data_IF_062530653645
#
_entry.id   IF_062530653645
#
_cell.length_a   1.000
_cell.length_b   1.000
_cell.length_c   1.000
_cell.angle_alpha   90.00
_cell.angle_beta   90.00
_cell.angle_gamma   90.00
#
_symmetry.space_group_name_H-M   'P 1'
#
loop_
_entity.id
_entity.type
_entity.pdbx_description
1 polymer ?
#
# COMPACT_ATOMS: atom_id res chain seq x y z
N UNK A 1 21.48 -3.33 -6.10
CA UNK A 1 20.24 -2.53 -5.37
C UNK A 1 20.96 -1.44 -5.43
N UNK A 2 20.87 -0.02 -5.92
CA UNK A 2 21.21 1.10 -5.90
C UNK A 2 20.06 2.47 -5.43
N UNK A 3 20.59 3.40 -4.74
CA UNK A 3 19.99 4.43 -4.33
C UNK A 3 19.75 5.47 -5.14
N UNK A 4 18.83 5.81 -5.20
CA UNK A 4 18.01 7.22 -5.97
C UNK A 4 18.01 8.51 -5.43
N UNK A 5 18.12 9.37 -5.63
CA UNK A 5 17.82 10.70 -4.79
C UNK A 5 16.29 11.02 -5.90
N UNK A 6 15.13 11.62 -5.28
CA UNK A 6 14.02 11.89 -5.93
C UNK A 6 13.90 13.22 -5.39
N UNK A 7 13.38 14.16 -6.09
CA UNK A 7 13.06 15.16 -5.77
C UNK A 7 11.54 14.89 -5.92
N UNK A 8 10.81 15.96 -4.61
CA UNK A 8 9.45 15.96 -4.45
C UNK A 8 8.97 17.24 -4.86
N UNK A 9 7.49 17.57 -4.72
CA UNK A 9 7.04 18.51 -5.71
C UNK A 9 7.08 19.69 -4.37
N UNK A 10 6.93 18.93 -2.91
CA UNK A 10 7.77 20.19 -2.23
C UNK A 10 8.82 20.70 -1.90
N UNK A 11 9.56 20.62 -3.02
CA UNK A 11 11.20 20.43 -2.44
C UNK A 11 12.05 20.03 -1.83
N UNK A 12 11.60 18.91 -1.03
CA UNK A 12 12.29 17.92 -0.23
C UNK A 12 12.78 16.56 -1.25
N UNK A 13 13.46 16.03 -0.70
CA UNK A 13 14.05 14.73 -0.89
C UNK A 13 13.93 13.48 -0.92
N UNK A 14 13.84 12.31 -1.56
CA UNK A 14 14.07 10.97 -0.79
C UNK A 14 14.56 10.48 -1.14
N UNK A 15 14.88 9.05 -0.99
CA UNK A 15 15.82 7.67 -1.72
C UNK A 15 14.47 6.84 -2.47
N UNK A 16 14.66 6.44 -3.69
CA UNK A 16 14.10 4.99 -4.17
C UNK A 16 14.98 4.12 -4.30
N UNK A 17 15.16 2.87 -3.94
CA UNK A 17 15.91 1.70 -4.12
C UNK A 17 15.56 1.18 -5.21
N UNK A 18 16.25 0.85 -6.08
CA UNK A 18 16.31 0.59 -7.25
C UNK A 18 16.97 -0.70 -7.96
N UNK A 19 16.71 -2.12 -7.92
CA UNK A 19 17.13 -2.90 -8.95
C UNK A 19 16.98 -2.81 -10.24
N UNK A 20 18.20 -2.28 -10.73
CA UNK A 20 18.74 -2.32 -12.38
C UNK A 20 18.39 -3.64 -13.02
N UNK A 21 17.73 -3.18 -14.51
CA UNK A 21 17.66 -4.18 -15.00
C UNK A 21 18.71 -3.75 -16.43
N UNK A 22 18.94 -4.73 -17.51
CA UNK A 22 19.75 -3.75 -18.96
C UNK A 22 18.53 -4.05 -19.83
N UNK A 23 18.05 -4.77 -19.70
CA UNK A 23 16.59 -5.49 -20.49
C UNK A 23 15.98 -5.54 -19.90
N UNK A 24 14.80 -5.11 -18.84
CA UNK A 24 13.82 -5.07 -18.05
C UNK A 24 12.09 -5.89 -18.45
N UNK A 25 11.67 -6.91 -18.24
CA UNK A 25 10.78 -7.98 -18.87
C UNK A 25 9.13 -6.15 -18.63
N UNK A 26 9.67 -5.63 -17.44
CA UNK A 26 8.75 -4.59 -16.94
C UNK A 26 9.11 -4.21 -15.39
N UNK A 27 9.11 -2.68 -15.29
CA UNK A 27 9.46 -2.09 -14.18
C UNK A 27 8.29 -2.02 -12.85
N UNK A 28 8.68 -3.00 -11.99
CA UNK A 28 7.86 -3.44 -11.15
C UNK A 28 7.63 -2.29 -9.55
N UNK A 29 6.69 -1.22 -9.05
CA UNK A 29 7.18 -0.34 -8.16
C UNK A 29 6.42 -1.23 -7.33
N UNK A 30 7.06 -1.07 -5.86
CA UNK A 30 6.63 -2.07 -4.64
C UNK A 30 6.51 -0.71 -3.55
N UNK A 31 5.25 -0.42 -3.23
CA UNK A 31 4.56 0.31 -2.14
C UNK A 31 4.35 -0.44 -0.84
N UNK A 32 4.75 0.29 0.01
CA UNK A 32 4.64 -0.59 1.14
C UNK A 32 3.36 0.09 2.33
N UNK A 33 2.98 -0.79 3.22
CA UNK A 33 1.61 -0.31 4.20
C UNK A 33 2.29 1.08 5.17
N UNK A 34 1.29 0.92 5.75
CA UNK A 34 1.31 1.65 7.23
C UNK A 34 2.05 1.58 8.29
N UNK A 35 2.89 3.02 9.13
CA UNK A 35 3.51 2.45 9.90
C UNK A 35 4.63 1.27 9.29
N UNK A 36 5.25 1.56 8.31
CA UNK A 36 6.12 0.27 8.35
C UNK A 36 7.16 1.12 7.02
N UNK A 37 8.25 0.25 6.63
CA UNK A 37 9.09 0.73 5.70
C UNK A 37 9.10 -0.37 4.41
N UNK A 38 10.15 0.77 3.32
CA UNK A 38 10.19 -0.48 2.02
C UNK A 38 10.80 -1.25 2.05
N UNK A 39 12.30 -1.74 3.22
CA UNK A 39 13.14 -2.72 3.21
C UNK A 39 12.07 -3.67 3.90
N UNK A 40 11.04 -3.90 4.17
CA UNK A 40 10.73 -5.04 4.46
C UNK A 40 10.28 -6.25 2.96
N UNK A 41 10.42 -5.70 2.02
CA UNK A 41 10.03 -5.46 0.99
C UNK A 41 11.27 -6.35 -0.05
N UNK A 42 12.42 -6.53 0.69
CA UNK A 42 13.44 -6.46 -0.07
C UNK A 42 13.80 -8.10 -0.57
N UNK A 43 13.08 -9.17 0.34
CA UNK A 43 13.28 -10.54 -0.52
C UNK A 43 12.30 -10.62 -1.31
N UNK A 44 10.54 -9.85 -1.74
CA UNK A 44 10.41 -10.14 -2.83
C UNK A 44 10.95 -9.37 -3.71
N UNK A 45 11.65 -7.98 -3.73
CA UNK A 45 12.22 -7.45 -4.92
C UNK A 45 13.80 -8.30 -5.49
N UNK A 46 14.37 -8.89 -4.56
CA UNK A 46 14.95 -9.60 -5.12
C UNK A 46 14.52 -11.00 -5.62
N UNK A 47 13.88 -11.34 -5.46
CA UNK A 47 12.73 -12.65 -6.21
C UNK A 47 12.41 -11.82 -7.44
N UNK A 48 11.70 -10.93 -7.66
CA UNK A 48 11.60 -10.22 -8.95
C UNK A 48 12.26 -10.14 -9.80
N UNK A 49 13.73 -9.40 -9.17
CA UNK A 49 14.51 -9.29 -10.28
C UNK A 49 15.26 -10.06 -10.66
N UNK A 50 15.45 -11.30 -9.81
CA UNK A 50 15.74 -12.78 -10.72
C UNK A 50 15.34 -13.55 -11.64
N UNK A 51 13.76 -12.86 -11.50
CA UNK A 51 12.97 -13.21 -12.55
C UNK A 51 12.79 -12.11 -13.78
N UNK A 52 13.79 -11.18 -13.78
CA UNK A 52 14.12 -10.41 -15.48
C UNK A 52 13.65 -9.06 -15.09
N UNK A 53 12.44 -8.83 -13.81
CA UNK A 53 11.80 -7.64 -13.47
C UNK A 53 13.38 -6.48 -12.47
N UNK A 54 12.79 -5.29 -13.75
CA UNK A 54 13.12 -4.10 -12.81
C UNK A 54 12.68 -3.58 -11.37
N UNK A 55 13.06 -3.76 -10.03
CA UNK A 55 12.07 -3.09 -9.08
C UNK A 55 12.76 -1.79 -8.78
N UNK A 56 11.37 -1.49 -8.32
CA UNK A 56 12.02 0.05 -7.51
C UNK A 56 10.85 0.21 -6.39
N UNK A 57 11.46 0.58 -5.28
CA UNK A 57 10.38 0.89 -4.08
C UNK A 57 10.99 2.20 -3.82
N UNK A 58 10.17 2.45 -2.57
CA UNK A 58 10.87 4.16 -1.93
C UNK A 58 9.55 4.01 -0.43
N UNK A 59 10.43 4.65 0.69
CA UNK A 59 9.29 5.00 1.67
C UNK A 59 8.62 6.32 1.30
N UNK A 60 7.23 5.89 1.84
CA UNK A 60 6.02 7.08 1.66
C UNK A 60 6.48 7.79 2.77
N UNK A 61 5.64 8.96 2.28
CA UNK A 61 5.87 10.53 3.54
C UNK A 61 5.81 9.97 4.95
N UNK A 62 6.32 10.82 5.83
CA UNK A 62 6.53 10.01 7.07
C UNK A 62 6.73 8.73 7.65
N UNK A 63 7.24 7.45 6.89
CA UNK A 63 7.69 6.52 6.89
C UNK A 63 8.94 6.20 6.35
N UNK A 64 9.63 4.77 7.18
CA UNK A 64 11.22 4.86 7.20
C UNK A 64 11.68 6.28 7.54
N UNK A 65 13.04 6.59 6.61
CA UNK A 65 13.98 7.54 6.82
C UNK A 65 13.30 8.87 6.69
N UNK A 66 12.14 9.51 6.16
CA UNK A 66 11.03 10.31 5.75
C UNK A 66 10.60 10.88 7.12
N UNK A 67 11.07 12.17 7.10
CA UNK A 67 10.39 13.27 8.41
C UNK A 67 9.48 13.88 7.88
N UNK A 68 8.48 14.61 8.38
CA UNK A 68 8.20 13.90 10.33
C UNK A 68 7.79 12.57 9.91
N UNK A 69 8.28 12.08 11.16
CA UNK A 69 7.38 10.19 11.22
C UNK A 69 6.14 10.04 11.26
N UNK A 70 5.07 9.24 10.72
CA UNK A 70 4.11 9.66 11.05
C UNK A 70 3.08 10.53 10.36
N UNK A 71 3.84 11.42 9.49
CA UNK A 71 2.97 12.67 8.93
C UNK A 71 3.26 12.71 7.24
N UNK A 72 2.45 12.84 6.84
CA UNK A 72 2.53 12.74 5.21
C UNK A 72 2.76 14.51 4.80
N UNK A 73 2.13 15.27 4.91
CA UNK A 73 2.77 16.61 5.09
C UNK A 73 1.55 17.52 6.06
N UNK A 74 2.01 18.50 5.74
CA UNK A 74 1.12 19.95 6.85
C UNK A 74 0.08 20.01 5.12
N UNK A 75 -0.99 20.38 5.99
CA UNK A 75 -2.03 20.85 5.15
C UNK A 75 -2.21 21.62 3.89
N UNK A 76 -2.08 21.13 2.83
CA UNK A 76 -1.84 22.30 1.49
C UNK A 76 -0.49 22.33 1.00
N UNK A 77 0.40 21.49 1.47
CA UNK A 77 1.81 21.43 1.05
C UNK A 77 2.31 22.04 -0.29
N UNK A 78 2.60 22.44 -0.83
CA UNK A 78 3.08 23.06 -2.21
C UNK A 78 1.53 22.75 -3.16
N UNK A 79 0.47 23.27 -2.34
CA UNK A 79 -0.98 23.74 -3.36
C UNK A 79 -1.43 22.16 -3.08
N UNK A 80 -1.11 20.85 -2.54
CA UNK A 80 -1.96 19.66 -2.31
C UNK A 80 -1.67 19.20 -1.11
N UNK A 81 -3.09 18.03 -0.96
CA UNK A 81 -3.09 17.45 -0.41
C UNK A 81 -2.25 16.28 0.28
N UNK A 82 -1.89 15.99 1.05
CA UNK A 82 -0.90 15.09 2.02
C UNK A 82 -1.14 13.72 0.84
N UNK A 83 -2.45 13.02 0.38
CA UNK A 83 -3.07 12.25 -0.47
C UNK A 83 -2.62 12.44 -1.66
N UNK A 84 -2.78 13.46 -2.12
CA UNK A 84 -1.94 13.79 -3.62
C UNK A 84 -0.94 13.49 -3.19
N UNK A 85 -0.03 14.20 -2.68
CA UNK A 85 1.63 14.28 -2.54
C UNK A 85 1.86 12.84 -2.48
N UNK A 86 1.64 12.12 -2.13
CA UNK A 86 1.68 10.32 -2.15
C UNK A 86 1.50 10.07 -3.56
N UNK A 87 0.20 10.46 -4.45
CA UNK A 87 0.33 9.85 -5.63
C UNK A 87 1.63 11.06 -6.64
N UNK A 88 1.62 11.95 -6.60
CA UNK A 88 3.31 12.73 -7.49
C UNK A 88 4.12 12.39 -7.15
N UNK A 89 4.55 11.62 -5.80
CA UNK A 89 6.09 11.15 -5.17
C UNK A 89 6.05 9.45 -6.40
N UNK A 90 4.60 8.76 -6.27
CA UNK A 90 4.95 7.52 -7.02
C UNK A 90 5.65 8.08 -8.70
N UNK A 91 4.84 9.39 -9.50
CA UNK A 91 4.82 9.93 -10.72
C UNK A 91 6.68 9.95 -10.64
N UNK A 92 6.97 10.95 -9.95
CA UNK A 92 8.01 11.39 -10.09
C UNK A 92 9.13 9.99 -9.71
N UNK A 93 9.23 9.07 -8.89
CA UNK A 93 10.03 7.67 -8.92
C UNK A 93 9.87 7.09 -10.27
N UNK A 94 9.01 7.00 -10.67
CA UNK A 94 8.53 6.45 -11.88
C UNK A 94 9.17 7.28 -13.07
N UNK A 95 8.84 7.96 -12.87
CA UNK A 95 9.73 9.37 -14.23
C UNK A 95 11.16 9.04 -14.09
N UNK A 96 11.99 8.81 -12.76
CA UNK A 96 13.12 8.95 -12.69
C UNK A 96 13.92 7.07 -12.81
N UNK A 97 12.97 6.70 -13.18
CA UNK A 97 13.37 5.01 -12.93
C UNK A 97 12.97 3.83 -14.06
N UNK A 98 12.02 4.33 -14.59
CA UNK A 98 11.26 4.03 -15.76
C UNK A 98 11.43 4.30 -17.14
N UNK A 99 12.37 3.34 -18.26
CA UNK A 99 12.08 3.96 -19.59
C UNK A 99 10.99 3.68 -19.84
N UNK A 100 11.00 3.09 -21.58
CA UNK A 100 9.97 2.38 -22.05
C UNK A 100 9.23 1.09 -21.82
N UNK A 101 9.80 0.57 -21.10
CA UNK A 101 8.98 -0.96 -20.69
C UNK A 101 7.83 -0.54 -19.73
N UNK A 102 7.04 -1.62 -20.09
CA UNK A 102 5.65 -2.12 -19.24
C UNK A 102 5.74 -1.44 -17.62
N UNK A 103 4.90 -0.64 -17.05
CA UNK A 103 5.07 -0.10 -15.85
C UNK A 103 4.20 -1.50 -14.85
N UNK A 104 4.22 -1.95 -13.23
CA UNK A 104 3.24 -2.70 -12.88
C UNK A 104 3.68 -2.00 -11.26
N UNK A 105 2.21 -1.67 -10.91
CA UNK A 105 2.33 -1.35 -9.53
C UNK A 105 2.31 -2.52 -8.47
N UNK A 106 3.02 -2.61 -7.56
CA UNK A 106 2.15 -3.62 -6.44
C UNK A 106 2.23 -2.68 -4.81
N UNK A 107 0.95 -2.46 -4.42
CA UNK A 107 0.54 -2.41 -3.31
C UNK A 107 0.43 -2.60 -2.63
N UNK A 108 0.54 -3.21 -1.03
CA UNK A 108 0.16 -3.45 0.25
C UNK A 108 0.13 -2.36 1.65
N UNK A 109 -1.62 -3.23 1.87
CA UNK A 109 -2.25 -2.27 2.64
C UNK A 109 -2.12 -1.00 2.51
N UNK A 110 -1.79 0.36 2.91
CA UNK A 110 -2.08 1.54 2.90
C UNK A 110 -1.75 1.46 1.69
N UNK A 111 -0.40 0.43 0.69
CA UNK A 111 0.16 1.09 -0.18
C UNK A 111 -0.70 0.40 -1.77
N UNK A 112 -1.85 -0.22 -1.47
CA UNK A 112 -2.74 -0.76 -2.03
C UNK A 112 -3.76 -0.21 -2.14
N UNK A 113 -4.04 1.00 -1.31
CA UNK A 113 -5.13 1.90 -1.60
C UNK A 113 -4.44 3.21 -2.31
N UNK A 114 -2.97 3.77 -2.05
CA UNK A 114 -2.47 4.35 -2.88
C UNK A 114 -2.37 4.25 -4.17
N UNK A 115 -1.72 3.19 -4.56
CA UNK A 115 -1.72 2.51 -5.27
C UNK A 115 -3.65 2.38 -6.58
N UNK A 116 -4.77 2.30 -5.98
CA UNK A 116 -5.70 2.67 -6.51
C UNK A 116 -6.10 4.11 -6.81
N UNK A 117 -5.45 4.80 -5.77
CA UNK A 117 -5.79 6.11 -6.38
C UNK A 117 -4.97 6.81 -7.23
N UNK A 118 -3.21 5.82 -7.02
CA UNK A 118 -2.91 6.39 -8.91
C UNK A 118 -3.40 5.92 -9.72
N UNK A 119 -4.06 5.11 -10.05
CA UNK A 119 -4.57 4.42 -11.17
C UNK A 119 -5.59 5.02 -11.26
N UNK A 120 -6.44 5.55 -10.72
CA UNK A 120 -7.84 6.29 -10.93
C UNK A 120 -7.02 7.59 -11.38
N UNK A 121 -5.64 7.99 -11.60
CA UNK A 121 -5.01 8.91 -11.98
C UNK A 121 -4.30 9.33 -13.46
N UNK A 122 -3.84 8.26 -12.82
CA UNK A 122 -2.67 7.62 -14.26
C UNK A 122 -2.94 6.48 -14.60
N UNK A 123 -3.35 5.72 -14.76
CA UNK A 123 -3.76 3.91 -14.71
C UNK A 123 -3.46 4.21 -16.36
N UNK A 124 -3.47 5.09 -17.65
CA UNK A 124 -2.83 4.73 -18.26
C UNK A 124 -1.18 4.47 -18.46
N UNK A 125 -0.55 4.72 -17.86
CA UNK A 125 1.05 4.68 -17.37
C UNK A 125 1.29 3.64 -16.88
N UNK A 126 0.41 2.23 -17.16
CA UNK A 126 0.14 1.28 -16.11
C UNK A 126 -0.29 -0.12 -17.32
N UNK A 127 0.86 -1.24 -17.11
CA UNK A 127 0.44 -2.18 -17.78
C UNK A 127 -0.20 -3.34 -16.52
N UNK A 128 -0.25 -3.16 -15.10
CA UNK A 128 -0.79 -4.20 -14.47
C UNK A 128 -0.50 -3.72 -13.50
N UNK A 129 -1.89 -3.87 -12.26
CA UNK A 129 -2.15 -3.41 -10.96
C UNK A 129 -2.09 -4.78 -10.09
N UNK A 130 -1.08 -4.82 -9.02
CA UNK A 130 -0.91 -5.68 -7.92
C UNK A 130 -1.43 -5.11 -6.80
N UNK A 131 -2.67 -5.70 -5.96
CA UNK A 131 -3.17 -5.15 -4.40
C UNK A 131 -2.83 -6.30 -3.21
N UNK A 132 -2.61 -6.13 -2.54
CA UNK A 132 -2.06 -7.09 -1.70
C UNK A 132 -2.74 -6.70 -0.40
N UNK A 133 -3.99 -7.46 0.50
CA UNK A 133 -4.11 -6.68 1.56
C UNK A 133 -5.30 -5.69 1.69
N UNK A 134 -5.57 -5.71 0.55
CA UNK A 134 -6.41 -4.33 0.56
C UNK A 134 -8.34 -4.73 0.34
N UNK A 135 -9.62 -3.99 0.83
CA UNK A 135 -10.31 -4.04 0.89
C UNK A 135 -11.30 -3.17 -0.12
N UNK A 136 -12.85 -3.27 -0.17
CA UNK A 136 -13.60 -2.45 -0.84
C UNK A 136 -14.46 -2.62 1.01
N UNK A 137 -15.20 -1.11 1.66
CA UNK A 137 -15.99 -0.93 2.85
C UNK A 137 -16.81 0.38 2.57
N UNK A 138 -17.78 0.28 3.41
CA UNK A 138 -18.64 1.42 3.31
C UNK A 138 -18.30 2.58 3.44
N UNK A 139 -18.00 3.35 2.76
CA UNK A 139 -17.96 4.74 3.17
C UNK A 139 -18.31 5.26 4.36
N UNK A 140 -19.30 4.89 5.12
CA UNK A 140 -19.81 5.90 5.94
C UNK A 140 -18.94 5.39 7.29
N UNK A 141 -18.21 4.68 7.38
CA UNK A 141 -16.96 3.79 8.15
C UNK A 141 -15.84 4.95 8.24
N UNK A 142 -15.66 4.93 7.31
CA UNK A 142 -14.63 6.06 6.40
C UNK A 142 -14.44 7.67 7.00
N UNK A 143 -15.75 8.25 6.43
CA UNK A 143 -16.46 9.34 6.82
C UNK A 143 -16.42 9.91 8.62
N UNK A 144 -16.82 9.03 9.21
CA UNK A 144 -16.59 8.50 10.67
C UNK A 144 -15.17 8.96 11.21
N UNK A 145 -14.66 8.08 11.05
CA UNK A 145 -13.15 8.03 11.25
C UNK A 145 -12.59 9.37 10.83
N UNK A 146 -12.80 9.77 9.42
CA UNK A 146 -12.33 11.28 8.98
C UNK A 146 -12.76 12.35 9.95
N UNK A 147 -14.19 12.58 10.51
CA UNK A 147 -14.42 12.98 11.25
C UNK A 147 -14.27 13.12 12.76
N UNK A 148 -13.71 12.67 13.31
CA UNK A 148 -13.27 12.08 14.49
C UNK A 148 -11.80 12.46 14.30
N UNK A 149 -11.00 12.10 13.50
CA UNK A 149 -9.15 12.71 12.73
C UNK A 149 -9.31 14.06 13.10
N UNK A 150 -10.73 14.59 12.03
CA UNK A 150 -10.50 15.94 12.15
C UNK A 150 -11.32 17.01 13.58
N UNK A 151 -11.95 16.38 14.05
CA UNK A 151 -12.17 16.91 15.05
C UNK A 151 -11.09 16.99 16.54
N UNK A 152 -10.03 15.86 16.54
CA UNK A 152 -9.04 15.93 17.56
C UNK A 152 -7.84 16.85 16.83
N UNK A 153 -7.72 16.46 15.83
CA UNK A 153 -7.14 17.54 15.00
C UNK A 153 -7.07 19.19 15.42
N UNK A 154 -8.39 19.50 15.38
CA UNK A 154 -9.03 21.24 15.64
C UNK A 154 -8.69 20.92 17.56
N UNK A 155 -8.58 20.41 18.28
CA UNK A 155 -8.08 20.20 20.01
C UNK A 155 -6.52 20.11 19.97
N UNK A 156 -6.18 19.06 19.20
CA UNK A 156 -4.74 18.64 19.27
C UNK A 156 -3.33 19.19 18.41
N UNK A 157 -3.63 19.79 16.90
CA UNK A 157 -2.87 20.38 16.05
C UNK A 157 -2.88 18.97 14.85
N UNK A 158 -2.26 19.12 13.81
CA UNK A 158 -2.01 18.56 12.65
C UNK A 158 -1.01 17.42 12.95
N UNK A 159 -0.01 17.76 13.08
CA UNK A 159 0.73 16.65 13.64
C UNK A 159 1.01 16.03 14.82
N UNK A 160 0.04 16.03 15.45
CA UNK A 160 -0.29 15.17 17.19
C UNK A 160 -0.33 14.06 16.38
N UNK A 161 0.63 13.01 17.01
CA UNK A 161 0.54 11.68 16.88
C UNK A 161 -0.46 10.61 17.91
N UNK A 162 -1.89 10.61 17.00
CA UNK A 162 -3.02 10.05 17.63
C UNK A 162 -3.15 8.21 18.23
N UNK A 163 -2.89 8.08 19.45
CA UNK A 163 -2.91 6.99 20.01
C UNK A 163 -4.63 6.58 19.82
N UNK A 164 -5.17 7.20 19.88
CA UNK A 164 -6.70 7.02 20.12
C UNK A 164 -7.03 6.36 18.68
N UNK A 165 -6.79 7.00 17.06
CA UNK A 165 -6.65 6.56 16.10
C UNK A 165 -6.15 5.38 15.87
N UNK A 166 -4.81 4.92 16.41
CA UNK A 166 -3.77 3.85 16.51
C UNK A 166 -5.09 2.56 16.92
N UNK A 167 -5.44 2.73 18.23
CA UNK A 167 -6.72 2.14 19.17
C UNK A 167 -7.51 1.59 18.29
N UNK A 168 -8.21 2.51 17.47
CA UNK A 168 -9.64 2.09 16.84
C UNK A 168 -9.31 1.51 15.83
N UNK A 169 -7.98 1.60 14.98
CA UNK A 169 -7.82 0.75 14.12
C UNK A 169 -7.01 -0.65 14.34
N UNK A 170 -5.48 -0.42 14.69
CA UNK A 170 -4.23 -1.33 14.48
C UNK A 170 -4.64 -2.08 15.86
N UNK A 171 -5.11 -1.87 17.19
CA UNK A 171 -5.61 -2.22 18.23
C UNK A 171 -6.90 -2.79 18.04
N UNK A 172 -7.62 -2.90 17.86
CA UNK A 172 -9.06 -3.69 17.22
C UNK A 172 -8.50 -4.64 16.34
N UNK A 173 -7.82 -4.71 15.16
CA UNK A 173 -7.28 -5.94 14.47
C UNK A 173 -6.96 -7.08 15.06
N UNK A 174 -6.08 -6.95 16.68
CA UNK A 174 -5.31 -7.88 17.03
C UNK A 174 -6.37 -8.28 18.00
N UNK A 175 -7.63 -8.40 18.30
CA UNK A 175 -8.47 -8.72 19.31
C UNK A 175 -8.71 -9.90 18.86
N UNK A 176 -9.20 -10.23 16.83
CA UNK A 176 -9.21 -11.07 16.79
C UNK A 176 -8.68 -12.51 16.86
N UNK A 177 -7.07 -12.72 17.56
CA UNK A 177 -6.09 -13.72 17.63
C UNK A 177 -6.03 -13.73 19.17
N UNK A 178 -6.70 -13.02 19.97
CA UNK A 178 -6.64 -13.75 21.19
C UNK A 178 -6.70 -15.07 21.87
N UNK A 179 -5.99 -15.78 22.57
CA UNK A 179 -5.10 -14.58 23.15
C UNK A 179 -3.68 -14.10 22.38
N UNK A 180 -3.66 -12.93 22.70
CA UNK A 180 -2.37 -12.48 21.78
C UNK A 180 -0.47 -12.96 22.39
N UNK A 181 -0.10 -13.20 21.42
CA UNK A 181 1.04 -13.35 21.93
C UNK A 181 2.49 -12.00 22.12
N UNK A 182 2.05 -10.90 20.98
CA UNK A 182 1.53 -9.47 21.02
C UNK A 182 0.74 -8.35 20.29
N UNK A 183 0.86 -7.35 20.56
CA UNK A 183 0.26 -6.46 19.76
C UNK A 183 0.19 -6.59 18.25
N UNK A 184 0.29 -6.78 17.79
CA UNK A 184 1.05 -7.01 16.15
C UNK A 184 0.82 -8.57 15.32
N UNK A 185 0.40 -9.82 16.30
CA UNK A 185 0.06 -11.08 15.51
C UNK A 185 -1.06 -10.69 14.62
N UNK A 186 -1.73 -9.97 14.76
CA UNK A 186 -2.59 -9.70 13.37
C UNK A 186 -1.99 -10.21 12.20
N UNK A 187 -0.58 -9.32 11.87
CA UNK A 187 0.07 -8.95 10.78
C UNK A 187 0.36 -10.32 9.70
N UNK A 188 1.00 -11.44 10.71
CA UNK A 188 1.81 -12.57 10.05
C UNK A 188 1.40 -13.81 11.09
N UNK A 189 0.99 -14.74 10.94
CA UNK A 189 1.80 -16.17 11.50
C UNK A 189 2.75 -16.74 11.38
N UNK A 190 4.34 -16.10 10.64
CA UNK A 190 5.13 -16.15 10.89
C UNK A 190 5.16 -15.37 12.44
N UNK A 191 5.95 -15.82 13.27
CA UNK A 191 6.22 -15.35 14.27
C UNK A 191 7.50 -14.71 14.35
N UNK A 192 8.62 -15.03 13.79
CA UNK A 192 9.81 -14.44 13.84
C UNK A 192 9.56 -12.84 12.77
N UNK A 193 8.70 -13.15 11.94
CA UNK A 193 8.52 -11.55 11.21
C UNK A 193 7.86 -10.62 11.61
N UNK A 194 6.46 -11.28 12.63
CA UNK A 194 5.91 -10.53 13.83
C UNK A 194 7.18 -9.54 15.06
N UNK A 195 8.21 -10.80 15.07
CA UNK A 195 9.21 -9.92 15.57
C UNK A 195 10.10 -9.14 15.49
N UNK A 196 10.82 -9.46 13.79
CA UNK A 196 11.37 -8.73 13.28
C UNK A 196 10.61 -7.08 13.24
N UNK A 197 9.48 -7.47 13.27
CA UNK A 197 8.43 -6.00 12.87
C UNK A 197 8.61 -5.19 14.26
N UNK A 198 8.63 -5.73 15.69
CA UNK A 198 8.41 -5.02 16.46
C UNK A 198 10.06 -4.66 17.31
N UNK A 199 10.97 -5.36 16.82
CA UNK A 199 12.27 -5.19 17.01
C UNK A 199 12.97 -3.81 16.56
N UNK A 200 11.88 -3.62 14.63
CA UNK A 200 12.63 -2.18 13.84
C UNK A 200 11.74 -1.14 14.46
N UNK A 201 12.11 0.18 15.04
CA UNK A 201 12.16 1.48 15.21
C UNK A 201 11.53 1.96 14.30
N UNK A 202 11.57 1.60 13.09
CA UNK A 202 11.03 2.26 11.67
C UNK A 202 9.48 1.79 11.40
N UNK A 203 8.93 0.56 12.29
CA UNK A 203 7.84 -0.01 12.29
C UNK A 203 6.84 0.15 13.28
N UNK A 204 5.93 0.10 13.44
CA UNK A 204 4.39 0.02 14.74
C UNK A 204 4.80 1.87 15.44
N UNK A 205 5.15 2.40 14.55
CA UNK A 205 5.03 4.02 15.09
C UNK A 205 3.99 4.79 14.43
N UNK A 206 3.15 5.08 15.51
CA UNK A 206 1.68 6.09 15.82
C UNK A 206 1.85 7.48 14.47
N UNK A 207 0.53 7.66 13.35
CA UNK A 207 0.44 8.61 12.80
C UNK A 207 -0.38 9.80 13.28
N UNK A 208 0.15 11.15 12.39
CA UNK A 208 -0.37 11.80 12.88
C UNK A 208 -1.70 12.12 12.66
N UNK A 209 -2.52 13.07 12.95
CA UNK A 209 -4.01 13.67 12.81
C UNK A 209 -4.21 13.96 11.32
N UNK A 210 -3.37 14.39 10.60
CA UNK A 210 -3.20 14.91 9.15
C UNK A 210 -3.49 13.76 8.72
N UNK A 211 -2.52 12.95 8.74
CA UNK A 211 -2.24 11.26 8.10
C UNK A 211 -3.64 10.68 7.94
N UNK A 212 -4.05 10.36 9.00
CA UNK A 212 -5.59 10.03 9.32
C UNK A 212 -6.36 10.73 8.96
N UNK A 213 -6.42 11.60 8.35
CA UNK A 213 -7.65 12.56 7.82
C UNK A 213 -7.23 12.56 6.18
N UNK A 214 -6.08 12.51 5.82
CA UNK A 214 -5.59 12.49 4.47
C UNK A 214 -5.65 10.56 3.93
N UNK A 215 -5.59 9.68 4.60
CA UNK A 215 -5.51 8.79 4.75
C UNK A 215 -6.91 8.47 4.30
N UNK A 216 -8.21 8.80 5.40
CA UNK A 216 -9.78 8.53 5.26
C UNK A 216 -10.31 9.36 4.04
N UNK A 217 -9.96 10.45 3.58
CA UNK A 217 -10.19 11.29 2.44
C UNK A 217 -9.67 9.98 0.96
N UNK A 218 -8.38 9.70 1.20
CA UNK A 218 -8.17 9.01 -0.16
C UNK A 218 -9.29 7.79 0.28
N UNK A 219 -9.64 7.39 1.05
CA UNK A 219 -10.14 5.78 0.80
C UNK A 219 -11.53 5.95 0.56
N UNK A 220 -12.61 7.37 0.93
CA UNK A 220 -13.82 7.59 0.37
C UNK A 220 -13.55 7.99 -1.81
N UNK A 221 -12.41 8.37 -1.32
CA UNK A 221 -12.35 8.57 -2.96
C UNK A 221 -12.23 7.43 -3.48
N UNK A 222 -11.22 6.15 -3.34
CA UNK A 222 -11.48 5.06 -3.73
C UNK A 222 -12.54 4.53 -3.69
N UNK A 223 -13.37 4.53 -2.57
CA UNK A 223 -14.85 3.51 -2.65
C UNK A 223 -15.46 4.04 -3.55
N UNK A 224 -15.42 5.59 -4.06
CA UNK A 224 -16.31 5.86 -5.35
C UNK A 224 -16.57 5.33 -6.69
N UNK A 225 -17.23 4.47 -7.17
CA UNK A 225 -17.81 3.94 -8.45
C UNK A 225 -17.11 4.85 -9.79
N UNK A 226 -17.93 6.42 -9.83
CA UNK A 226 -16.98 6.86 -10.29
C UNK A 226 -15.93 7.10 -10.74
N UNK A 227 -15.09 7.23 -9.86
CA UNK A 227 -13.99 7.15 -9.80
C UNK A 227 -12.95 5.84 -10.16
N UNK A 228 -13.43 4.58 -9.67
CA UNK A 228 -12.98 3.59 -9.92
C UNK A 228 -13.16 3.18 -11.85
N UNK A 229 -14.18 3.85 -12.39
CA UNK A 229 -14.06 3.39 -13.73
C UNK A 229 -13.40 4.52 -14.79
N UNK A 230 -12.65 5.67 -13.93
CA UNK A 230 -11.57 5.49 -14.62
C UNK A 230 -10.32 4.89 -14.76
N UNK A 231 -10.17 4.31 -14.28
CA UNK A 231 -9.19 2.94 -14.03
C UNK A 231 -8.95 2.66 -15.33
N UNK A 232 -8.11 2.55 -16.13
CA UNK A 232 -8.67 1.50 -17.85
C UNK A 232 -9.58 0.18 -17.55
N UNK A 233 -10.89 0.06 -18.38
CA UNK A 233 -11.09 -1.13 -18.02
C UNK A 233 -10.42 -2.56 -18.55
N UNK A 234 -8.98 -2.17 -19.31
CA UNK A 234 -8.19 -3.34 -19.71
C UNK A 234 -7.50 -3.62 -18.58
N UNK A 235 -7.07 -2.69 -17.67
CA UNK A 235 -6.24 -2.66 -17.13
C UNK A 235 -5.75 -4.16 -16.30
N UNK A 236 -5.08 -5.03 -16.50
CA UNK A 236 -4.88 -6.27 -15.35
C UNK A 236 -4.73 -6.09 -14.01
N UNK A 237 -5.51 -6.70 -13.20
CA UNK A 237 -5.82 -6.49 -11.73
C UNK A 237 -5.61 -7.80 -11.26
N UNK A 238 -4.51 -8.03 -10.12
CA UNK A 238 -4.31 -8.56 -8.95
C UNK A 238 -4.22 -8.32 -8.06
N UNK A 239 -5.38 -9.21 -6.97
CA UNK A 239 -6.12 -9.00 -5.99
C UNK A 239 -5.28 -10.18 -5.17
N UNK A 240 -4.38 -9.81 -4.03
CA UNK A 240 -4.58 -10.96 -3.10
C UNK A 240 -4.85 -10.64 -1.31
N UNK A 241 -5.42 -11.88 -0.46
CA UNK A 241 -5.12 -11.56 0.65
C UNK A 241 -5.38 -12.83 1.32
N UNK A 242 -4.83 -12.37 3.32
CA UNK A 242 -5.27 -13.60 3.64
C UNK A 242 -6.98 -13.94 4.16
N UNK A 243 -7.11 -15.17 4.57
CA UNK A 243 -8.82 -15.10 4.79
C UNK A 243 -8.69 -15.07 6.42
N UNK A 244 -8.15 -14.63 7.03
CA UNK A 244 -7.59 -14.18 8.80
C UNK A 244 -7.10 -13.11 8.20
N UNK A 245 -6.96 -12.11 7.74
CA UNK A 245 -6.68 -10.32 7.19
C UNK A 245 -7.58 -9.89 8.28
N UNK A 246 -7.65 -8.95 9.21
CA UNK A 246 -8.91 -8.28 10.16
C UNK A 246 -9.02 -7.09 9.04
N UNK A 247 -7.97 -6.43 8.27
CA UNK A 247 -7.91 -5.01 7.30
C UNK A 247 -8.63 -5.81 6.13
N UNK A 248 -8.76 -6.82 5.76
CA UNK A 248 -9.69 -7.51 4.37
C UNK A 248 -11.04 -7.92 5.05
N UNK A 249 -11.45 -7.64 6.17
CA UNK A 249 -12.77 -8.17 6.85
C UNK A 249 -12.98 -9.86 7.23
N UNK A 250 -11.67 -10.26 7.86
CA UNK A 250 -11.61 -11.94 7.90
C UNK A 250 -11.97 -12.43 6.45
N UNK A 251 -11.16 -11.91 4.89
CA UNK A 251 -11.55 -12.57 4.11
C UNK A 251 -12.51 -12.25 3.39
N UNK A 252 -13.20 -11.27 4.08
CA UNK A 252 -14.87 -11.02 2.77
C UNK A 252 -14.46 -9.34 2.18
N UNK A 253 -13.22 -8.80 2.46
CA UNK A 253 -12.86 -7.44 1.99
C UNK A 253 -12.52 -7.40 0.88
N UNK A 254 -11.49 -8.85 0.56
CA UNK A 254 -10.48 -8.25 -1.08
C UNK A 254 -11.61 -9.20 -2.25
N UNK A 255 -12.46 -10.06 -1.95
CA UNK A 255 -13.60 -10.60 -2.72
C UNK A 255 -14.66 -9.19 -3.30
N UNK A 256 -14.86 -8.45 -1.63
CA UNK A 256 -15.64 -7.28 -2.31
C UNK A 256 -15.36 -6.13 -3.06
N UNK A 257 -13.98 -6.34 -2.96
CA UNK A 257 -13.15 -5.08 -4.06
C UNK A 257 -13.23 -5.84 -5.44
N UNK A 258 -12.86 -6.91 -5.55
CA UNK A 258 -13.17 -7.60 -6.80
C UNK A 258 -14.18 -7.65 -7.54
N UNK A 259 -15.55 -8.10 -6.71
CA UNK A 259 -16.93 -7.32 -6.97
C UNK A 259 -17.42 -5.67 -7.81
N UNK A 260 -16.70 -4.92 -6.61
CA UNK A 260 -17.43 -3.46 -7.09
C UNK A 260 -16.05 -3.00 -8.12
N UNK A 261 -14.82 -3.64 -8.73
CA UNK A 261 -14.17 -3.31 -9.25
C UNK A 261 -14.69 -4.20 -10.93
N UNK A 262 -15.44 -5.55 -10.86
CA UNK A 262 -16.21 -6.02 -11.71
C UNK A 262 -17.56 -5.08 -12.27
N UNK A 263 -18.30 -4.84 -11.19
CA UNK A 263 -19.32 -3.96 -11.29
C UNK A 263 -18.86 -2.58 -11.83
N UNK A 264 -17.53 -2.09 -11.94
CA UNK A 264 -17.60 -0.67 -12.22
C UNK A 264 -16.89 -1.11 -14.28
N UNK A 265 -16.89 -2.23 -14.49
CA UNK A 265 -16.47 -2.39 -15.81
C UNK A 265 -15.09 -2.81 -16.75
N UNK A 266 -14.34 -3.44 -14.96
CA UNK A 266 -13.17 -4.37 -14.99
C UNK A 266 -13.32 -6.03 -14.94
N UNK A 267 -13.17 -6.27 -16.30
CA UNK A 267 -13.10 -7.80 -16.35
C UNK A 267 -12.02 -8.28 -16.13
N UNK A 268 -10.82 -7.89 -16.08
CA UNK A 268 -9.13 -8.85 -15.81
C UNK A 268 -9.05 -8.50 -14.55
N UNK A 269 -9.47 -8.78 -13.99
CA UNK A 269 -9.85 -9.22 -12.26
C UNK A 269 -8.73 -10.75 -11.99
N UNK A 270 -8.19 -10.61 -11.40
CA UNK A 270 -7.67 -12.03 -11.03
C UNK A 270 -7.40 -11.86 -9.35
N UNK A 271 -7.84 -13.10 -8.51
CA UNK A 271 -8.25 -12.96 -7.02
C UNK A 271 -7.44 -14.28 -6.77
N UNK A 272 -6.74 -13.94 -5.43
CA UNK A 272 -6.18 -15.45 -5.08
C UNK A 272 -6.28 -15.12 -3.72
N UNK A 273 -7.28 -15.55 -2.78
CA UNK A 273 -6.75 -15.90 -1.39
C UNK A 273 -6.10 -17.27 -0.84
N UNK A 274 -5.53 -16.76 0.60
CA UNK A 274 -4.87 -17.42 1.10
C UNK A 274 -5.17 -18.55 2.61
N UNK A 275 -5.64 -19.70 2.34
CA UNK A 275 -5.78 -19.91 3.62
C UNK A 275 -5.51 -19.72 4.74
N UNK A 276 -6.35 -19.05 6.44
CA UNK A 276 -5.88 -19.15 7.38
C UNK A 276 -4.25 -18.37 6.86
N UNK A 277 -3.94 -17.39 5.99
CA UNK A 277 -3.40 -15.82 6.17
C UNK A 277 -3.80 -15.25 6.28
N UNK A 278 -2.66 -14.28 7.51
CA UNK A 278 -2.99 -12.89 7.84
C UNK A 278 -2.98 -11.86 7.19
N UNK A 279 -2.32 -10.30 7.57
CA UNK A 279 -2.59 -9.13 6.51
C UNK A 279 -1.41 -9.22 5.73
N UNK A 280 -0.05 -9.43 6.63
CA UNK A 280 0.99 -9.59 5.71
C UNK A 280 1.28 -10.77 4.63
N UNK A 281 0.60 -11.17 3.43
CA UNK A 281 1.02 -12.35 2.78
C UNK A 281 2.31 -12.51 2.35
N UNK A 282 3.06 -11.26 1.81
CA UNK A 282 4.15 -11.13 1.63
C UNK A 282 5.80 -11.48 2.55
N UNK A 283 5.23 -11.69 4.42
CA UNK A 283 5.76 -11.88 5.24
C UNK A 283 5.29 -12.95 5.94
N UNK A 284 4.32 -13.77 5.42
CA UNK A 284 3.58 -15.27 6.09
C UNK A 284 4.67 -16.44 5.84
N UNK A 285 4.16 -16.76 6.72
CA UNK A 285 5.01 -18.53 6.65
C UNK A 285 5.03 -19.21 5.09
N UNK A 286 4.01 -18.84 4.21
CA UNK A 286 4.27 -19.43 3.06
C UNK A 286 4.29 -18.55 2.04
N UNK A 287 4.99 -16.81 2.35
CA UNK A 287 5.31 -16.31 1.35
C UNK A 287 6.03 -16.60 0.04
N UNK A 288 6.64 -17.54 -0.44
CA UNK A 288 7.79 -18.15 -1.13
C UNK A 288 6.39 -18.68 -2.20
N UNK A 289 4.52 -18.91 -1.67
CA UNK A 289 4.09 -19.44 -2.47
C UNK A 289 3.33 -18.22 -3.15
N UNK A 290 3.26 -16.84 -1.86
CA UNK A 290 2.56 -15.81 -2.95
C UNK A 290 3.40 -15.20 -3.91
N UNK A 291 5.06 -15.07 -3.98
CA UNK A 291 6.31 -15.04 -5.17
C UNK A 291 5.65 -15.41 -5.82
N UNK A 292 5.61 -16.95 -6.04
CA UNK A 292 5.42 -17.64 -7.23
C UNK A 292 4.37 -17.72 -7.85
N UNK A 293 3.03 -17.40 -7.14
CA UNK A 293 1.94 -16.86 -7.44
C UNK A 293 1.80 -15.48 -8.38
N UNK A 294 2.75 -14.70 -7.46
CA UNK A 294 2.45 -13.56 -8.31
C UNK A 294 3.69 -13.25 -9.66
N UNK A 295 4.22 -14.15 -9.67
CA UNK A 295 5.24 -14.21 -10.69
C UNK A 295 4.83 -14.93 -11.71
N UNK A 296 3.74 -16.22 -11.42
CA UNK A 296 3.17 -16.60 -12.42
C UNK A 296 2.37 -15.83 -13.71
N UNK A 297 1.40 -15.16 -12.17
CA UNK A 297 0.40 -13.38 -12.76
C UNK A 297 1.31 -12.97 -13.48
N UNK A 298 2.46 -12.38 -13.54
CA UNK A 298 3.02 -11.23 -14.15
C UNK A 298 3.73 -12.07 -15.38
N UNK A 299 3.86 -13.15 -15.37
CA UNK A 299 4.10 -14.05 -16.74
C UNK A 299 3.19 -14.66 -17.70
N UNK A 300 1.99 -14.39 -16.94
CA UNK A 300 0.56 -14.32 -17.92
C UNK A 300 0.28 -12.89 -18.42
N UNK A 301 0.38 -12.19 -18.17
CA UNK A 301 0.63 -10.35 -18.69
C UNK A 301 1.43 -10.90 -20.57
N UNK A 302 0.56 -10.00 -21.42
CA UNK A 302 1.06 -9.98 -22.95
C UNK A 302 1.76 -8.37 -22.29
N UNK A 303 3.02 -8.34 -22.08
CA UNK A 303 3.76 -7.25 -22.06
C UNK A 303 4.59 -6.98 -22.98
#
# INVERSE_FOLDING_TARGET
>A
MNKITISAADHSTFEARLWPQTSPVATIHLMHGMAEHCDRYIPLAECLHQAGYQVVTHNHRGHGERRPRGHYADANAAGMGGWELLMDDILRVQQATCGDEPRILLGHSMGSFIAQGFAIRHGDLLSGLILSGSNHQSSALFHLGRSVASLLKLRQGQQHLSGVMDALSFGAFNKAFRPNRTDFDWLSRDHQQVDRYLADAACGHLCSLQLWTDLFSGLIEIGKANNLRKIPAHLPIYLFGGDRDPVGQMGKGVPALKAFLEKTGHDNVTLRMYPEGRHEMLNETNASEVFQDTLNWLKSLSL
#
